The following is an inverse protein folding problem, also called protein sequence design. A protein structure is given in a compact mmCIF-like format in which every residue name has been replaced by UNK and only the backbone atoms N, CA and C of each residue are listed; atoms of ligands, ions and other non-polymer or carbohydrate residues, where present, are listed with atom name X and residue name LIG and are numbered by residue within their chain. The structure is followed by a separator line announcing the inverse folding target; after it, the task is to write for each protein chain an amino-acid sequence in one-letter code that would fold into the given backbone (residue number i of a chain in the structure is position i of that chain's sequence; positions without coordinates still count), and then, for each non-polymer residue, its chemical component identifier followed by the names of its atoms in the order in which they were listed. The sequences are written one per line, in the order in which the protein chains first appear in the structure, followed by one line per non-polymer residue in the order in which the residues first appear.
data_IF_459482396794
#
_entry.id   IF_459482396794
#
_cell.length_a   1.000
_cell.length_b   1.000
_cell.length_c   1.000
_cell.angle_alpha   90.00
_cell.angle_beta   90.00
_cell.angle_gamma   90.00
#
_symmetry.space_group_name_H-M   'P 1'
#
loop_
_entity.id
_entity.type
_entity.pdbx_description
1 polymer ?
#
# COMPACT_ATOMS: atom_id res chain seq x y z
N UNK A 1 34.21 2.29 -4.30
CA UNK A 1 33.08 3.30 -3.60
C UNK A 1 32.17 2.35 -2.39
N UNK A 2 31.93 1.11 -2.74
CA UNK A 2 31.37 0.20 -2.03
C UNK A 2 31.79 0.11 -0.43
N UNK A 3 32.93 0.47 0.23
CA UNK A 3 33.40 0.39 1.48
C UNK A 3 33.72 -0.74 1.57
N UNK A 4 33.54 -1.97 0.98
CA UNK A 4 34.45 -3.46 1.14
C UNK A 4 35.38 -3.67 0.67
N UNK A 5 36.36 -4.64 0.54
CA UNK A 5 37.17 -5.48 -0.31
C UNK A 5 36.98 -6.11 -1.31
N UNK A 6 37.32 -5.96 -2.65
CA UNK A 6 37.19 -6.98 -3.65
C UNK A 6 37.37 -8.89 -2.87
N UNK A 7 38.45 -9.22 -2.00
CA UNK A 7 38.19 -10.18 -1.21
C UNK A 7 36.91 -10.82 -0.85
N UNK A 8 35.98 -10.16 0.15
CA UNK A 8 35.26 -9.79 0.54
C UNK A 8 33.95 -10.36 -0.41
N UNK A 9 33.63 -9.66 -1.32
CA UNK A 9 33.00 -9.54 -2.52
C UNK A 9 32.62 -11.16 -3.15
N UNK A 10 34.27 -11.44 -3.24
CA UNK A 10 34.26 -12.95 -4.24
C UNK A 10 34.26 -14.06 -2.55
N UNK A 11 34.46 -14.15 -1.82
CA UNK A 11 33.81 -14.69 -0.64
C UNK A 11 32.34 -15.23 -0.58
N UNK A 12 31.61 -13.69 -0.64
CA UNK A 12 30.31 -13.75 -0.53
C UNK A 12 29.62 -14.62 -1.90
N UNK A 13 30.25 -14.46 -2.80
CA UNK A 13 29.98 -14.70 -3.93
C UNK A 13 29.88 -16.47 -4.49
N UNK A 14 31.15 -16.81 -4.04
CA UNK A 14 31.37 -17.91 -4.07
C UNK A 14 30.44 -18.80 -2.73
N UNK A 15 30.57 -18.42 -1.68
CA UNK A 15 29.86 -18.84 -0.66
C UNK A 15 28.24 -19.29 -0.96
N UNK A 16 27.88 -17.90 -1.73
CA UNK A 16 26.37 -17.97 -1.88
C UNK A 16 26.00 -18.99 -2.93
N UNK A 17 26.93 -18.84 -4.45
CA UNK A 17 26.88 -19.87 -5.40
C UNK A 17 26.79 -21.23 -5.29
N UNK A 18 27.91 -21.79 -3.80
CA UNK A 18 28.24 -22.75 -3.53
C UNK A 18 26.65 -23.80 -2.61
N UNK A 19 26.43 -22.44 -2.15
CA UNK A 19 25.13 -23.42 -1.70
C UNK A 19 23.63 -23.35 -2.51
N UNK A 20 22.95 -24.63 -2.20
CA UNK A 20 21.71 -24.78 -3.08
C UNK A 20 20.20 -24.55 -2.52
N UNK A 21 20.50 -23.71 -1.06
CA UNK A 21 19.45 -23.60 -0.13
C UNK A 21 19.72 -22.11 0.19
N UNK A 22 20.03 -21.33 -0.52
CA UNK A 22 19.70 -19.50 0.17
C UNK A 22 18.94 -18.85 -0.25
N UNK A 23 18.34 -17.92 0.96
CA UNK A 23 17.35 -16.93 0.42
C UNK A 23 18.29 -15.36 0.76
N UNK A 24 17.96 -14.52 0.41
CA UNK A 24 17.80 -13.10 0.34
C UNK A 24 17.06 -12.74 1.08
N UNK A 25 17.33 -12.53 2.22
CA UNK A 25 16.55 -11.67 3.08
C UNK A 25 17.15 -10.00 3.15
N UNK A 26 16.05 -8.94 2.98
CA UNK A 26 16.59 -7.57 2.82
C UNK A 26 15.38 -6.71 3.32
N UNK A 27 15.19 -5.60 3.48
CA UNK A 27 14.04 -4.54 4.16
C UNK A 27 13.96 -3.70 3.14
N UNK A 28 12.85 -3.46 2.67
CA UNK A 28 12.06 -2.13 1.47
C UNK A 28 12.46 -0.92 2.21
N UNK A 29 12.53 -0.68 3.25
CA UNK A 29 12.90 0.46 3.70
C UNK A 29 14.43 1.03 3.56
N UNK A 30 15.09 -0.14 3.25
CA UNK A 30 16.45 0.23 3.13
C UNK A 30 16.89 -0.10 2.12
N UNK A 31 16.33 -0.69 0.64
CA UNK A 31 16.58 -1.40 -0.52
C UNK A 31 15.76 -0.55 -1.64
N UNK A 32 16.64 0.35 -2.34
CA UNK A 32 16.15 1.07 -3.77
C UNK A 32 15.84 0.39 -4.71
N UNK A 33 15.27 0.96 -5.95
CA UNK A 33 14.28 -0.31 -6.85
C UNK A 33 15.34 -0.98 -7.74
N UNK A 34 16.63 -0.32 -8.20
CA UNK A 34 17.93 -0.80 -8.80
C UNK A 34 18.22 -1.92 -7.66
N UNK A 35 18.55 -2.10 -6.34
CA UNK A 35 18.92 -2.63 -5.29
C UNK A 35 18.09 -4.01 -5.56
N UNK A 36 16.62 -3.65 -5.23
CA UNK A 36 15.81 -4.65 -5.31
C UNK A 36 16.02 -5.61 -6.88
N UNK A 37 16.28 -4.98 -7.67
CA UNK A 37 16.16 -5.50 -8.65
C UNK A 37 17.18 -6.20 -8.96
N UNK A 38 18.76 -5.75 -8.88
CA UNK A 38 19.73 -6.55 -8.68
C UNK A 38 20.22 -7.70 -8.13
N UNK A 39 18.98 -7.47 -6.94
CA UNK A 39 18.74 -8.72 -6.00
C UNK A 39 18.33 -9.97 -6.68
N UNK A 40 17.15 -9.49 -7.22
CA UNK A 40 15.85 -10.40 -8.10
C UNK A 40 16.79 -11.43 -9.02
N UNK A 41 17.83 -10.43 -9.85
CA UNK A 41 19.17 -10.69 -10.76
C UNK A 41 19.91 -11.46 -10.50
N UNK A 42 20.39 -11.88 -9.56
CA UNK A 42 21.32 -12.45 -8.26
C UNK A 42 20.56 -13.71 -8.18
N UNK A 43 19.48 -13.68 -7.43
CA UNK A 43 18.44 -15.14 -7.34
C UNK A 43 18.54 -15.69 -8.72
N UNK A 44 18.19 -15.12 -9.69
CA UNK A 44 17.93 -15.67 -11.03
C UNK A 44 19.06 -16.35 -11.41
N UNK A 45 20.44 -15.59 -12.04
CA UNK A 45 21.22 -16.03 -12.14
C UNK A 45 22.10 -16.98 -11.59
N UNK A 46 21.62 -17.09 -10.41
CA UNK A 46 21.88 -18.68 -9.39
C UNK A 46 21.32 -19.62 -9.13
N UNK A 47 20.18 -19.32 -10.05
CA UNK A 47 19.44 -20.57 -9.92
C UNK A 47 18.29 -20.72 -8.88
N UNK A 48 18.52 -20.21 -8.03
CA UNK A 48 18.11 -19.69 -6.74
C UNK A 48 16.37 -19.71 -6.32
N UNK A 49 16.11 -18.91 -7.20
CA UNK A 49 14.44 -18.12 -7.42
C UNK A 49 13.84 -19.33 -8.23
N UNK A 50 12.37 -19.49 -7.03
CA UNK A 50 11.11 -20.44 -7.41
C UNK A 50 11.60 -22.00 -6.71
N UNK A 51 13.03 -22.29 -6.10
CA UNK A 51 13.16 -23.54 -5.22
C UNK A 51 12.55 -22.82 -3.97
N UNK A 52 12.05 -24.24 -3.32
CA UNK A 52 11.69 -24.29 -1.46
C UNK A 52 13.00 -23.98 -1.06
N UNK A 53 12.86 -22.93 0.28
CA UNK A 53 14.04 -23.12 0.88
C UNK A 53 15.39 -21.97 0.56
N UNK A 54 14.61 -21.33 -1.19
CA UNK A 54 15.75 -20.60 -1.65
C UNK A 54 14.96 -19.08 -2.12
N UNK A 55 15.49 -18.26 -2.79
CA UNK A 55 15.05 -17.13 -3.65
C UNK A 55 15.34 -15.53 -3.02
N UNK A 56 14.01 -15.18 -2.88
CA UNK A 56 14.03 -13.70 -2.05
C UNK A 56 13.16 -13.18 -1.24
N UNK A 57 13.22 -12.96 0.31
CA UNK A 57 12.41 -12.44 0.46
C UNK A 57 12.72 -11.01 1.43
N UNK A 58 11.66 -10.12 0.49
CA UNK A 58 11.62 -8.50 0.89
C UNK A 58 10.87 -8.71 2.61
N UNK A 59 11.52 -7.88 3.30
CA UNK A 59 10.74 -7.57 5.04
C UNK A 59 9.94 -6.14 4.53
N UNK A 60 8.44 -6.34 4.47
CA UNK A 60 7.71 -5.23 4.60
C UNK A 60 7.76 -4.73 5.84
N UNK A 61 7.62 -3.16 6.45
CA UNK A 61 7.70 -2.26 7.26
C UNK A 61 6.56 -2.72 8.39
N UNK A 62 5.25 -2.79 7.79
CA UNK A 62 3.74 -2.64 8.40
C UNK A 62 3.07 -4.04 7.83
N UNK A 63 2.49 -3.91 8.96
CA UNK A 63 1.90 -5.46 9.28
C UNK A 63 0.67 -5.90 7.41
N UNK A 64 0.09 -4.84 7.02
CA UNK A 64 -0.48 -5.29 6.27
C UNK A 64 -0.17 -4.45 5.01
N UNK A 65 0.95 -4.06 4.87
CA UNK A 65 1.97 -3.34 3.45
C UNK A 65 1.11 -4.04 1.84
N UNK A 66 1.87 -5.41 2.52
CA UNK A 66 1.19 -6.47 1.02
C UNK A 66 -0.36 -6.51 1.16
N UNK A 67 -0.85 -6.40 1.64
CA UNK A 67 -2.28 -6.12 1.72
C UNK A 67 -3.02 -4.72 0.61
N UNK A 68 -2.00 -3.93 1.11
CA UNK A 68 -2.65 -2.86 0.54
C UNK A 68 -2.00 -2.59 -1.25
N UNK A 69 -0.85 -3.78 -1.38
CA UNK A 69 -0.81 -3.98 -2.64
C UNK A 69 -1.55 -4.81 -3.44
N UNK A 70 -2.24 -6.17 -2.91
CA UNK A 70 -3.35 -6.67 -3.36
C UNK A 70 -4.78 -5.97 -3.77
N UNK A 71 -5.09 -5.19 -2.51
CA UNK A 71 -6.49 -4.14 -2.44
C UNK A 71 -6.09 -3.17 -3.91
N UNK A 72 -5.46 -3.08 -4.38
CA UNK A 72 -4.69 -1.86 -5.35
C UNK A 72 -5.01 -0.56 -4.73
N UNK A 73 -4.50 -0.49 -3.21
CA UNK A 73 -4.21 0.84 -2.84
C UNK A 73 -3.09 1.71 -3.35
N UNK A 74 -2.89 1.62 -4.68
CA UNK A 74 -1.93 2.10 -5.58
C UNK A 74 -2.69 2.91 -6.62
N UNK A 75 -1.99 4.20 -6.97
CA UNK A 75 -2.65 4.51 -8.78
C UNK A 75 -2.64 3.90 -9.78
N UNK A 76 -1.56 2.94 -9.55
CA UNK A 76 -0.93 2.31 -11.10
C UNK A 76 -2.05 0.87 -11.17
N UNK A 77 -2.30 0.11 -9.88
CA UNK A 77 -2.81 -1.02 -9.51
C UNK A 77 -4.15 -0.89 -9.23
N UNK A 78 -5.12 -2.37 -9.68
CA UNK A 78 -6.64 -2.79 -9.53
C UNK A 78 -6.47 -3.43 -8.42
N UNK A 79 -7.26 -3.82 -7.32
CA UNK A 79 -7.34 -5.06 -6.54
C UNK A 79 -6.50 -6.36 -7.65
N UNK A 80 -6.00 -7.13 -7.04
CA UNK A 80 -5.40 -8.46 -7.66
C UNK A 80 -4.40 -7.80 -8.41
N UNK A 81 -3.57 -6.61 -8.17
CA UNK A 81 -2.35 -6.13 -8.79
C UNK A 81 -2.36 -6.03 -10.46
N UNK A 82 -3.63 -6.01 -10.80
CA UNK A 82 -3.29 -5.57 -12.41
C UNK A 82 -3.01 -4.35 -12.69
N UNK A 83 -2.52 -3.99 -14.19
CA UNK A 83 -1.92 -2.80 -14.32
C UNK A 83 -3.39 -2.00 -14.66
N UNK A 84 -3.85 -0.85 -13.92
CA UNK A 84 -4.94 -0.15 -13.86
C UNK A 84 -5.09 0.83 -15.48
N UNK A 85 -4.14 1.16 -16.38
CA UNK A 85 -3.72 1.51 -17.20
C UNK A 85 -4.14 0.42 -18.52
N UNK A 86 -4.42 -0.62 -18.48
CA UNK A 86 -5.47 -1.82 -19.61
C UNK A 86 -6.77 -1.24 -19.33
N UNK A 87 -6.54 -0.93 -20.25
CA UNK A 87 -8.34 -1.06 -20.78
C UNK A 87 -9.24 -2.06 -20.57
N UNK A 88 -8.89 -3.15 -20.82
CA UNK A 88 -9.70 -4.97 -20.61
C UNK A 88 -9.84 -4.62 -18.66
N UNK A 89 -8.80 -4.10 -17.82
CA UNK A 89 -8.87 -4.27 -16.62
C UNK A 89 -10.07 -3.33 -16.32
N UNK A 90 -10.01 -1.91 -16.30
CA UNK A 90 -10.81 -1.16 -16.39
C UNK A 90 -12.51 -1.62 -16.80
N UNK A 91 -12.67 -2.31 -17.81
CA UNK A 91 -14.05 -2.72 -18.33
C UNK A 91 -14.43 -3.57 -17.30
N UNK A 92 -13.48 -4.77 -16.93
CA UNK A 92 -13.64 -5.79 -15.63
C UNK A 92 -14.04 -4.73 -14.23
N UNK A 93 -13.76 -4.16 -14.19
CA UNK A 93 -14.42 -3.30 -12.71
C UNK A 93 -15.80 -2.24 -12.98
N UNK A 94 -15.75 -1.77 -14.18
CA UNK A 94 -16.72 -1.28 -14.94
C UNK A 94 -18.21 -1.85 -14.74
N UNK A 95 -17.93 -3.20 -14.95
CA UNK A 95 -19.14 -4.13 -14.96
C UNK A 95 -19.40 -4.65 -13.85
N UNK A 96 -18.24 -4.71 -12.81
CA UNK A 96 -18.61 -5.34 -12.08
C UNK A 96 -19.58 -4.34 -10.82
N UNK A 97 -18.93 -3.08 -10.85
CA UNK A 97 -19.27 -1.91 -10.38
C UNK A 97 -20.40 -0.91 -10.49
N UNK A 98 -20.90 -1.99 -11.40
CA UNK A 98 -21.73 -1.12 -12.49
C UNK A 98 -21.73 0.46 -12.76
N UNK A 99 -20.30 0.73 -12.79
CA UNK A 99 -19.66 2.23 -12.87
C UNK A 99 -20.10 2.78 -14.06
N UNK A 100 -20.09 3.85 -14.64
CA UNK A 100 -19.54 5.04 -15.26
C UNK A 100 -18.30 4.78 -15.63
N UNK A 101 -17.69 5.31 -16.69
CA UNK A 101 -15.90 5.31 -17.00
C UNK A 101 -15.27 5.77 -16.01
N UNK A 102 -14.83 4.49 -15.67
CA UNK A 102 -13.59 4.59 -14.74
C UNK A 102 -12.35 5.83 -15.41
N UNK A 103 -11.66 6.13 -14.38
CA UNK A 103 -10.34 7.16 -14.51
C UNK A 103 -9.59 6.17 -15.21
N UNK A 104 -8.86 6.86 -16.29
CA UNK A 104 -7.44 6.03 -16.79
C UNK A 104 -6.12 6.75 -16.11
N UNK A 105 -6.38 8.11 -15.87
CA UNK A 105 -4.99 8.99 -15.29
C UNK A 105 -3.99 8.41 -14.46
N UNK A 106 -3.00 8.71 -13.88
CA UNK A 106 -2.30 8.75 -13.06
C UNK A 106 -2.09 8.75 -11.47
N UNK A 107 -3.71 9.15 -11.80
CA UNK A 107 -3.57 9.09 -9.65
C UNK A 107 -3.26 10.17 -9.24
N UNK A 108 -2.79 9.72 -8.04
CA UNK A 108 -1.70 10.84 -7.04
C UNK A 108 -0.24 11.04 -7.29
N UNK A 109 -0.05 12.08 -7.06
CA UNK A 109 1.96 12.11 -6.78
C UNK A 109 2.03 12.86 -5.51
N UNK A 110 2.96 12.47 -4.63
CA UNK A 110 3.52 13.12 -3.98
C UNK A 110 4.03 14.65 -4.06
N UNK A 111 4.55 14.75 -4.88
CA UNK A 111 4.96 16.21 -5.78
C UNK A 111 3.89 16.68 -5.82
N UNK A 112 2.77 16.69 -6.98
CA UNK A 112 1.60 17.39 -6.57
C UNK A 112 1.31 17.64 -5.09
N UNK A 113 0.92 16.65 -4.53
CA UNK A 113 0.66 17.00 -2.75
C UNK A 113 1.28 18.53 -2.43
N UNK A 114 2.60 18.49 -2.75
CA UNK A 114 3.92 19.03 -1.66
C UNK A 114 3.82 20.39 -2.53
N UNK A 115 3.01 20.41 -3.92
CA UNK A 115 2.85 21.81 -4.79
C UNK A 115 1.56 22.38 -4.43
N UNK A 116 0.43 22.06 -3.40
CA UNK A 116 -0.96 22.34 -3.17
C UNK A 116 -1.99 21.69 -4.04
N UNK A 117 -1.68 21.29 -5.26
CA UNK A 117 -2.16 21.22 -6.31
C UNK A 117 -3.95 20.13 -5.86
N UNK A 118 -4.05 19.52 -4.60
CA UNK A 118 -5.32 18.91 -4.34
C UNK A 118 -5.36 19.77 -3.37
N UNK A 119 -6.98 20.02 -3.71
CA UNK A 119 -7.90 20.70 -3.31
C UNK A 119 -8.60 19.98 -1.97
N UNK A 120 -9.26 18.80 -1.96
CA UNK A 120 -9.84 17.94 -1.30
C UNK A 120 -8.75 16.46 -0.97
N UNK A 121 -9.05 16.57 0.43
CA UNK A 121 -7.79 15.41 0.94
C UNK A 121 -8.85 14.66 1.28
N UNK A 122 -8.57 13.39 1.71
CA UNK A 122 -8.84 12.32 2.74
C UNK A 122 -7.78 11.30 2.96
N UNK A 123 -7.21 11.24 4.24
CA UNK A 123 -5.90 10.84 4.43
C UNK A 123 -6.45 9.86 5.61
N UNK A 124 -5.80 8.35 5.34
CA UNK A 124 -6.74 7.33 5.83
C UNK A 124 -5.92 7.11 6.95
N UNK A 125 -5.56 6.65 7.74
CA UNK A 125 -4.87 5.89 8.83
C UNK A 125 -2.94 5.67 8.76
N UNK A 126 -2.72 7.34 8.27
CA UNK A 126 -1.46 8.21 7.87
C UNK A 126 -1.20 9.07 8.19
N UNK A 127 0.19 9.84 8.89
CA UNK A 127 0.34 10.81 9.23
C UNK A 127 2.13 11.47 8.55
N UNK A 128 1.50 11.89 7.15
CA UNK A 128 2.49 12.66 6.19
C UNK A 128 3.02 13.84 6.99
N UNK A 129 2.57 14.38 7.77
CA UNK A 129 3.29 15.70 8.12
C UNK A 129 4.39 15.56 9.73
N UNK A 130 3.80 14.08 10.54
CA UNK A 130 4.87 13.58 11.43
C UNK A 130 5.60 12.83 11.18
N UNK A 131 5.32 11.88 9.62
CA UNK A 131 5.98 10.77 9.44
C UNK A 131 7.30 12.06 9.04
N UNK A 132 7.39 12.83 8.27
CA UNK A 132 8.16 13.36 6.86
C UNK A 132 9.52 13.80 7.80
N UNK A 133 10.85 13.39 6.88
CA UNK A 133 11.77 14.22 7.03
C UNK A 133 11.75 16.13 7.68
N UNK A 134 11.32 16.49 6.49
CA UNK A 134 10.65 17.97 6.70
C UNK A 134 9.30 18.01 6.18
N UNK A 135 9.11 18.19 7.65
CA UNK A 135 7.25 18.47 7.57
C UNK A 135 6.60 19.33 6.98
N UNK A 136 7.35 20.34 6.88
CA UNK A 136 6.82 21.68 5.91
C UNK A 136 6.53 21.09 5.00
N UNK A 137 6.99 20.76 4.37
CA UNK A 137 6.64 19.96 2.82
C UNK A 137 5.07 19.80 2.72
N UNK A 138 4.74 19.15 3.43
CA UNK A 138 3.88 18.90 3.92
C UNK A 138 2.28 19.45 4.86
N UNK A 139 2.84 19.83 5.34
CA UNK A 139 1.52 20.43 6.69
C UNK A 139 1.50 21.81 5.37
N UNK A 140 2.59 22.76 5.21
CA UNK A 140 1.34 23.67 4.19
C UNK A 140 0.50 23.17 3.08
N UNK A 141 0.84 22.63 2.24
CA UNK A 141 -0.13 21.88 1.28
C UNK A 141 -1.75 21.40 1.82
N UNK A 142 -1.38 20.62 3.03
CA UNK A 142 -2.41 20.32 3.38
C UNK A 142 -3.35 21.25 4.39
N UNK A 143 -2.65 22.34 5.05
CA UNK A 143 -3.35 22.76 6.26
C UNK A 143 -4.16 24.35 4.92
N UNK A 144 -3.36 24.28 3.38
CA UNK A 144 -3.90 25.15 2.27
C UNK A 144 -4.66 23.85 1.72
N UNK A 145 -5.34 23.39 1.53
CA UNK A 145 -6.24 22.59 1.19
C UNK A 145 -7.61 23.19 1.40
N UNK A 146 -8.89 23.31 0.74
CA UNK A 146 -9.88 23.95 0.91
C UNK A 146 -10.63 22.66 1.68
N UNK A 147 -10.55 21.20 1.70
CA UNK A 147 -10.99 20.48 2.50
C UNK A 147 -10.26 19.03 2.91
N UNK A 148 -10.31 19.09 4.19
CA UNK A 148 -9.36 17.77 4.33
C UNK A 148 -9.75 16.80 5.63
N UNK A 149 -9.84 15.59 5.20
CA UNK A 149 -10.24 14.37 5.92
C UNK A 149 -9.10 13.89 6.18
N UNK A 150 -9.41 13.06 7.97
CA UNK A 150 -8.16 12.41 8.40
C UNK A 150 -9.37 11.77 9.11
N UNK A 151 -8.94 10.26 8.95
CA UNK A 151 -9.25 9.11 9.83
C UNK A 151 -8.08 8.64 10.55
N UNK A 152 -8.05 8.55 11.97
CA UNK A 152 -7.07 8.18 12.59
C UNK A 152 -7.25 8.04 14.06
N UNK A 153 -6.15 7.28 14.66
CA UNK A 153 -6.33 6.57 16.06
C UNK A 153 -6.03 7.94 17.14
N UNK A 154 -5.33 8.51 16.42
CA UNK A 154 -5.00 9.72 17.59
C UNK A 154 -5.11 11.41 16.96
N UNK A 155 -5.16 12.36 17.47
CA UNK A 155 -4.75 13.69 16.76
C UNK A 155 -2.98 13.87 16.13
N UNK A 156 -2.70 13.11 15.31
CA UNK A 156 -1.77 13.43 15.08
C UNK A 156 -1.53 14.77 14.47
N UNK A 157 -0.15 14.97 14.21
CA UNK A 157 0.26 16.54 13.38
C UNK A 157 -0.52 16.77 12.08
N UNK A 158 -0.43 15.68 11.28
CA UNK A 158 -1.47 15.78 10.18
C UNK A 158 -2.64 15.81 10.69
N UNK A 159 -3.61 14.59 11.40
CA UNK A 159 -4.77 15.35 11.93
C UNK A 159 -5.60 16.60 12.25
N UNK A 160 -3.76 17.49 13.16
CA UNK A 160 -4.60 18.70 13.59
C UNK A 160 -4.45 19.68 12.25
N UNK A 161 -4.46 19.65 11.09
CA UNK A 161 -4.28 20.00 10.26
C UNK A 161 -5.99 19.97 9.78
N UNK A 162 -6.58 19.23 9.78
CA UNK A 162 -7.98 18.63 9.04
C UNK A 162 -8.88 18.99 9.35
N UNK A 163 -10.03 19.26 7.90
CA UNK A 163 -11.45 20.45 8.69
C UNK A 163 -12.24 19.45 9.41
N UNK A 164 -12.28 18.30 8.82
CA UNK A 164 -13.24 16.45 10.05
C UNK A 164 -11.83 15.81 10.04
N UNK A 165 -12.31 15.27 11.15
CA UNK A 165 -11.23 13.82 11.90
C UNK A 165 -12.27 13.24 12.50
N UNK A 166 -12.11 12.01 11.81
CA UNK A 166 -13.07 10.76 11.83
C UNK A 166 -12.33 10.07 13.00
N UNK A 167 -12.81 9.29 14.10
CA UNK A 167 -11.75 8.55 14.97
C UNK A 167 -11.59 6.96 14.43
N UNK A 168 -10.50 6.48 13.88
CA UNK A 168 -10.66 5.20 13.16
C UNK A 168 -10.92 4.66 14.62
N UNK A 169 -11.16 2.98 14.27
CA UNK A 169 -11.55 1.85 14.81
C UNK A 169 -10.46 0.91 14.97
N UNK A 170 -10.02 0.84 16.02
CA UNK A 170 -8.89 -0.21 16.34
C UNK A 170 -8.56 -1.57 15.39
N UNK A 171 -7.63 -1.99 14.79
CA UNK A 171 -8.00 -3.94 14.11
C UNK A 171 -9.06 -4.30 15.05
N UNK A 172 -8.48 -4.86 16.04
CA UNK A 172 -9.20 -5.78 17.38
C UNK A 172 -10.60 -5.51 17.37
N UNK A 173 -11.04 -4.17 17.29
CA UNK A 173 -12.42 -3.71 17.58
C UNK A 173 -13.56 -3.89 16.34
N UNK A 174 -12.36 -4.65 15.15
CA UNK A 174 -13.63 -4.62 13.93
C UNK A 174 -13.15 -6.00 13.19
N UNK A 175 -11.99 -6.75 13.72
CA UNK A 175 -11.45 -7.41 12.87
C UNK A 175 -11.28 -7.65 11.50
N UNK A 176 -10.69 -8.69 10.93
CA UNK A 176 -10.75 -8.85 9.53
C UNK A 176 -9.50 -9.36 8.70
N UNK A 177 -8.74 -9.08 7.74
CA UNK A 177 -7.21 -10.07 7.26
C UNK A 177 -6.06 -9.05 6.86
N UNK A 178 -5.00 -9.97 7.43
CA UNK A 178 -3.92 -9.11 6.52
C UNK A 178 -2.91 -9.86 5.94
N UNK A 179 -2.37 -9.30 4.91
CA UNK A 179 -1.54 -10.21 3.95
C UNK A 179 0.26 -9.98 4.52
N UNK A 180 0.46 -10.86 5.16
CA UNK A 180 2.33 -10.92 5.17
C UNK A 180 3.50 -10.93 4.53
N UNK A 181 4.42 -10.37 4.40
CA UNK A 181 5.65 -10.53 3.76
C UNK A 181 5.55 -12.03 3.15
N UNK A 182 5.04 -13.02 3.51
CA UNK A 182 4.47 -14.65 3.16
C UNK A 182 3.76 -14.40 2.16
N UNK A 183 2.89 -13.59 1.81
CA UNK A 183 1.75 -13.69 1.23
C UNK A 183 0.80 -14.45 2.00
N UNK A 184 0.69 -14.22 2.69
CA UNK A 184 -0.40 -15.47 3.91
C UNK A 184 -1.37 -14.52 4.36
N UNK A 185 -2.44 -14.87 3.84
CA UNK A 185 -3.48 -14.12 4.53
C UNK A 185 -3.95 -14.34 5.95
N UNK A 186 -3.64 -14.08 6.88
CA UNK A 186 -3.96 -13.81 7.81
C UNK A 186 -5.23 -13.67 8.78
N UNK A 187 -6.21 -13.91 9.53
CA UNK A 187 -7.29 -13.52 9.96
C UNK A 187 -7.29 -13.01 11.27
N UNK A 188 -7.74 -11.97 11.45
CA UNK A 188 -7.70 -11.39 13.13
C UNK A 188 -9.09 -11.01 13.54
N UNK A 189 -9.68 -11.58 14.57
CA UNK A 189 -10.76 -11.73 15.13
C UNK A 189 -10.62 -10.57 16.18
N UNK A 190 -12.61 -10.22 16.31
CA UNK A 190 -13.02 -9.12 16.75
C UNK A 190 -12.73 -9.10 18.30
N UNK A 191 -11.93 -8.87 18.96
CA UNK A 191 -12.31 -8.81 20.76
C UNK A 191 -13.73 -8.63 21.25
N UNK A 192 -14.57 -9.92 21.89
CA UNK A 192 -16.05 -9.62 21.85
C UNK A 192 -16.49 -8.83 23.23
N UNK A 193 -15.71 -8.56 24.03
CA UNK A 193 -15.78 -7.67 24.62
C UNK A 193 -14.84 -6.33 25.12
N UNK A 194 -15.18 -4.76 24.44
CA UNK A 194 -14.60 -4.05 24.99
C UNK A 194 -15.06 -3.14 25.67
N UNK A 195 -14.38 -2.70 26.61
CA UNK A 195 -14.57 -1.62 27.74
C UNK A 195 -15.42 -0.34 27.41
N UNK A 196 -16.52 -0.18 27.95
CA UNK A 196 -17.48 0.62 27.68
C UNK A 196 -17.06 1.98 27.45
N UNK A 197 -17.04 2.49 26.27
CA UNK A 197 -16.37 3.55 26.25
C UNK A 197 -15.09 4.15 25.48
N UNK A 198 -14.38 2.91 25.22
CA UNK A 198 -13.07 2.61 24.74
C UNK A 198 -13.40 2.74 23.30
N UNK A 199 -14.19 2.16 22.78
CA UNK A 199 -14.34 1.99 21.38
C UNK A 199 -15.19 3.31 20.37
N UNK A 200 -15.01 3.82 19.10
CA UNK A 200 -15.41 4.73 18.44
C UNK A 200 -17.20 4.35 18.32
N UNK A 201 -18.40 5.10 18.55
CA UNK A 201 -19.48 5.03 18.04
C UNK A 201 -19.90 3.99 16.83
N UNK A 202 -18.60 4.48 15.98
CA UNK A 202 -19.12 3.96 15.06
C UNK A 202 -17.44 3.30 13.83
N UNK A 203 -17.53 1.97 14.00
CA UNK A 203 -15.99 1.37 12.96
C UNK A 203 -15.63 2.10 12.07
N UNK A 204 -14.11 2.22 11.55
CA UNK A 204 -13.87 3.04 10.83
C UNK A 204 -14.25 2.38 9.22
N UNK A 205 -14.45 1.13 9.48
CA UNK A 205 -15.07 0.65 7.98
C UNK A 205 -16.70 0.93 7.93
N UNK A 206 -17.45 1.23 8.98
CA UNK A 206 -18.94 1.76 8.66
C UNK A 206 -19.30 3.18 8.25
N UNK A 207 -17.76 4.17 9.15
CA UNK A 207 -17.49 5.42 8.37
C UNK A 207 -17.49 5.44 6.69
N UNK A 208 -16.73 4.48 6.41
CA UNK A 208 -16.61 4.47 4.60
C UNK A 208 -17.86 4.01 4.41
N UNK A 209 -18.29 2.76 4.81
CA UNK A 209 -19.90 2.72 3.91
C UNK A 209 -20.75 3.83 3.90
N UNK A 210 -21.09 4.51 5.22
CA UNK A 210 -21.64 5.71 5.40
C UNK A 210 -21.33 6.89 4.10
N UNK A 211 -19.87 6.73 3.99
CA UNK A 211 -19.74 7.72 2.79
C UNK A 211 -19.50 7.33 1.47
N UNK A 212 -19.53 6.36 1.15
CA UNK A 212 -19.82 5.67 -0.40
C UNK A 212 -21.33 5.69 -0.24
N UNK A 213 -22.03 5.51 0.47
CA UNK A 213 -23.82 5.78 0.43
C UNK A 213 -24.11 7.34 0.18
N UNK A 214 -23.15 8.40 1.05
CA UNK A 214 -23.89 9.68 0.95
C UNK A 214 -23.32 10.26 -0.42
N UNK A 215 -21.97 9.54 -0.98
CA UNK A 215 -21.56 9.59 -2.02
C UNK A 215 -22.16 9.11 -3.40
N UNK A 216 -23.14 8.34 -3.17
CA UNK A 216 -23.79 7.60 -4.40
C UNK A 216 -23.14 6.52 -5.02
N UNK A 217 -21.95 5.91 -4.65
CA UNK A 217 -20.74 4.86 -5.15
C UNK A 217 -21.09 3.55 -4.11
N UNK A 218 -22.54 3.22 -3.92
CA UNK A 218 -23.08 1.71 -3.49
C UNK A 218 -22.84 2.03 -1.98
N UNK A 219 -22.78 0.28 -1.06
CA UNK A 219 -22.76 0.35 0.23
C UNK A 219 -22.71 -1.11 0.58
N UNK A 220 -22.26 -1.80 1.32
CA UNK A 220 -22.71 -2.79 1.85
C UNK A 220 -22.76 -3.02 3.23
N UNK A 221 -23.14 -4.63 3.46
CA UNK A 221 -23.93 -4.87 4.63
C UNK A 221 -22.61 -5.61 5.66
N UNK A 222 -22.07 -6.34 5.12
CA UNK A 222 -21.15 -6.95 6.11
C UNK A 222 -19.61 -7.26 5.02
N UNK A 223 -18.52 -7.02 6.10
CA UNK A 223 -16.92 -7.16 5.48
C UNK A 223 -16.83 -8.18 4.58
N UNK A 224 -17.61 -9.13 4.73
CA UNK A 224 -17.58 -10.42 4.03
C UNK A 224 -17.83 -10.07 2.21
N UNK A 225 -18.65 -9.33 2.41
CA UNK A 225 -19.08 -9.05 0.86
C UNK A 225 -17.86 -8.44 -0.02
N UNK A 226 -17.77 -7.24 0.70
CA UNK A 226 -16.37 -6.90 0.12
C UNK A 226 -15.09 -7.82 -0.13
N UNK A 227 -14.90 -8.71 0.94
CA UNK A 227 -13.98 -9.59 0.47
C UNK A 227 -14.49 -10.83 -0.46
N UNK A 228 -15.36 -10.87 -0.77
CA UNK A 228 -15.90 -11.90 -1.61
C UNK A 228 -15.59 -11.30 -2.92
N UNK A 229 -16.26 -9.82 -2.79
CA UNK A 229 -16.21 -9.02 -4.45
C UNK A 229 -14.50 -8.81 -4.86
N UNK A 230 -14.18 -8.48 -3.71
CA UNK A 230 -12.73 -8.81 -4.09
C UNK A 230 -11.49 -9.70 -4.60
N UNK A 231 -12.14 -10.77 -4.06
CA UNK A 231 -11.42 -12.23 -4.76
C UNK A 231 -11.94 -12.59 -5.72
N UNK A 232 -13.62 -12.35 -5.67
CA UNK A 232 -13.66 -11.89 -8.03
C UNK A 232 -13.69 -11.34 -8.64
N UNK A 233 -12.91 -10.42 -8.26
CA UNK A 233 -11.89 -9.45 -9.15
C UNK A 233 -10.66 -9.96 -9.20
N UNK A 234 -10.03 -10.62 -8.80
CA UNK A 234 -8.55 -10.98 -8.61
C UNK A 234 -8.63 -11.87 -9.96
N UNK A 235 -7.11 -11.73 -10.87
CA UNK A 235 -7.18 -12.36 -11.65
C UNK A 235 -7.42 -14.10 -11.27
N UNK A 236 -8.12 -14.95 -12.06
CA UNK A 236 -8.32 -15.95 -11.81
C UNK A 236 -7.09 -17.02 -12.08
N UNK A 237 -6.13 -16.54 -12.85
CA UNK A 237 -4.87 -17.20 -13.81
C UNK A 237 -3.68 -15.88 -13.31
N UNK A 238 -2.80 -16.33 -12.90
CA UNK A 238 -1.15 -15.53 -13.24
C UNK A 238 -1.09 -15.50 -14.49
N UNK A 239 -1.63 -14.72 -15.45
CA UNK A 239 -1.39 -14.44 -16.86
C UNK A 239 -0.24 -14.17 -17.42
N UNK A 240 1.10 -14.01 -15.94
CA UNK A 240 2.05 -13.42 -16.31
C UNK A 240 3.00 -14.37 -17.15
N UNK A 241 2.66 -15.20 -18.14
CA UNK A 241 4.09 -16.07 -18.69
C UNK A 241 5.50 -15.27 -18.96
N UNK A 242 5.42 -14.44 -18.58
CA UNK A 242 7.21 -14.32 -17.97
C UNK A 242 6.91 -13.28 -16.83
N UNK A 243 7.58 -13.53 -15.67
CA UNK A 243 8.08 -13.03 -14.56
C UNK A 243 8.83 -11.47 -14.52
N UNK A 244 7.41 -10.99 -14.84
CA UNK A 244 7.77 -9.36 -15.17
C UNK A 244 7.95 -8.43 -13.73
N UNK A 245 9.67 -8.34 -13.29
CA UNK A 245 9.71 -7.20 -12.51
C UNK A 245 9.29 -6.00 -13.03
N UNK A 246 8.52 -5.38 -12.36
CA UNK A 246 7.90 -3.66 -13.00
C UNK A 246 8.78 -2.72 -11.88
N UNK A 247 9.48 -2.29 -12.77
CA UNK A 247 10.63 -1.45 -12.23
C UNK A 247 10.11 0.01 -11.83
N UNK A 248 9.96 0.74 -11.07
CA UNK A 248 9.63 2.34 -10.39
C UNK A 248 10.71 3.13 -11.46
N UNK A 249 10.04 3.55 -12.11
CA UNK A 249 11.25 4.40 -13.34
C UNK A 249 12.04 5.50 -12.77
N UNK A 250 12.30 6.04 -11.70
CA UNK A 250 13.05 6.42 -10.85
C UNK A 250 13.87 5.96 -9.75
N UNK A 251 14.85 6.32 -9.37
CA UNK A 251 15.17 5.50 -7.94
C UNK A 251 15.52 7.53 -7.13
N UNK A 252 14.18 6.80 -6.21
CA UNK A 252 14.55 7.90 -5.17
C UNK A 252 15.22 7.24 -3.75
N UNK A 253 16.62 7.77 -3.90
CA UNK A 253 17.80 7.75 -3.19
C UNK A 253 17.27 8.45 -1.85
N UNK A 254 16.54 9.13 -1.77
CA UNK A 254 16.09 10.16 -0.46
C UNK A 254 14.61 10.01 0.09
N UNK A 255 15.14 9.35 1.44
CA UNK A 255 13.54 8.85 1.59
C UNK A 255 12.73 10.28 2.62
N UNK A 256 11.79 10.35 1.71
CA UNK A 256 10.70 11.56 2.00
C UNK A 256 10.12 11.77 3.64
N UNK A 257 9.72 10.02 3.59
CA UNK A 257 9.28 9.92 5.19
C UNK A 257 9.95 8.89 6.26
N UNK A 258 10.42 9.24 7.84
CA UNK A 258 10.98 8.29 8.37
C UNK A 258 10.94 7.25 9.00
N UNK A 259 9.05 6.78 8.26
CA UNK A 259 8.47 5.75 8.59
C UNK A 259 6.84 5.52 8.10
N UNK A 260 6.30 4.60 7.36
CA UNK A 260 5.25 5.19 6.80
C UNK A 260 4.79 5.85 5.29
N UNK A 261 3.82 5.92 5.27
CA UNK A 261 3.09 6.72 3.90
C UNK A 261 3.74 7.12 2.55
N UNK A 262 4.03 5.67 2.42
CA UNK A 262 4.92 5.52 1.45
C UNK A 262 3.56 5.62 -0.02
N UNK A 263 2.11 5.79 0.00
CA UNK A 263 1.08 6.35 -0.86
C UNK A 263 0.36 6.98 -0.27
N UNK A 264 -0.22 7.67 -1.19
CA UNK A 264 -1.02 8.92 -0.30
C UNK A 264 -2.05 8.84 -1.40
N UNK A 265 -3.31 8.90 -0.83
CA UNK A 265 -4.60 8.33 -1.41
C UNK A 265 -5.66 9.76 -1.44
N UNK A 266 -6.44 9.87 -2.44
CA UNK A 266 -7.39 11.37 -2.85
C UNK A 266 -8.25 11.05 -3.36
N UNK A 267 -8.95 11.59 -2.85
CA UNK A 267 -10.70 11.62 -3.38
C UNK A 267 -10.89 12.52 -4.31
N UNK A 268 -10.80 12.20 -5.85
CA UNK A 268 -11.48 13.28 -6.33
C UNK A 268 -12.51 12.78 -7.34
N UNK A 269 -13.98 13.45 -6.55
CA UNK A 269 -14.61 13.87 -6.86
C UNK A 269 -14.81 14.46 -8.33
N UNK A 270 -14.71 13.70 -10.02
CA UNK A 270 -15.54 14.95 -10.87
C UNK A 270 -16.78 15.31 -10.45
N UNK A 271 -17.01 17.13 -10.09
CA UNK A 271 -18.27 17.31 -10.37
C UNK A 271 -18.56 17.21 -11.80
#
# INVERSE_FOLDING_TARGET
MAGVGAEVVSAFATSYLGDKSAVLLFAENNSGASTCSELFNLACISGKHGKTGSGLMLLKEKNNAHGLYDMGVMPSFSPGTDNWHDPLVRQRFQQAWQSGELPDGEGISLEKLERGYYKKLFIFGEDPVGCAFEPERFSEPIGNADFTVVQDYFLTPTAALAHLILPASWPWENGGTYTNTQKVLQNSDKIQSLTPGMAPEMASWQQLNQLLHRLNAGNFEVLDEVLFEAAGLFPLFCSSSRLHLRLTAEENFTPIFKAGCDAVSALSVKV
#
